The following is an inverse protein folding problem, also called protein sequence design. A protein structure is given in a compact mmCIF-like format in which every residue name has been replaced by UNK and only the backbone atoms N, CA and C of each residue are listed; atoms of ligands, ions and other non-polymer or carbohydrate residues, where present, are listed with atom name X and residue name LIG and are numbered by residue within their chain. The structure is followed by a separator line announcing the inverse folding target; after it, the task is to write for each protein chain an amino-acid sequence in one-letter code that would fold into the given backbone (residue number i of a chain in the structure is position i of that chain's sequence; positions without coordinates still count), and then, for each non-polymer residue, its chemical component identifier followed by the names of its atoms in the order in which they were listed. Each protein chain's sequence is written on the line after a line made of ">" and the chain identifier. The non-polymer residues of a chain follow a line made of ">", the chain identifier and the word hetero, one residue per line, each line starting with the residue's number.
data_IF_758651436341
#
_entry.id   IF_758651436341
#
_cell.length_a   1.000
_cell.length_b   1.000
_cell.length_c   1.000
_cell.angle_alpha   90.00
_cell.angle_beta   90.00
_cell.angle_gamma   90.00
#
_symmetry.space_group_name_H-M   'P 1'
#
loop_
_entity.id
_entity.type
_entity.pdbx_description
1 polymer ?
#
# COMPACT_ATOMS: atom_id res chain seq x y z
N UNK A 1 18.45 6.75 8.92
CA UNK A 1 17.38 6.78 9.31
C UNK A 1 16.40 7.03 8.22
N UNK A 2 15.73 6.25 7.75
CA UNK A 2 14.66 6.20 6.21
C UNK A 2 13.48 6.23 6.69
N UNK A 3 12.34 6.95 6.20
CA UNK A 3 11.37 6.52 5.80
C UNK A 3 10.31 5.53 4.68
N UNK A 4 9.89 4.69 5.14
CA UNK A 4 9.15 4.97 3.31
C UNK A 4 7.40 5.17 3.45
N UNK A 5 6.95 5.81 2.78
CA UNK A 5 5.88 6.14 1.99
C UNK A 5 5.10 4.96 1.01
N UNK A 6 4.18 4.41 1.72
CA UNK A 6 2.95 3.68 0.71
C UNK A 6 1.75 4.62 0.70
N UNK A 7 1.77 4.84 -0.68
CA UNK A 7 0.54 5.91 -0.60
C UNK A 7 -0.62 4.98 -1.72
N UNK A 8 -2.15 4.95 -1.18
CA UNK A 8 -3.24 4.85 -2.14
C UNK A 8 -3.44 5.91 -3.12
N UNK A 9 -3.98 5.62 -4.47
CA UNK A 9 -4.07 6.46 -5.49
C UNK A 9 -5.56 5.54 -5.73
N UNK A 10 -6.49 6.48 -6.57
CA UNK A 10 -7.44 6.10 -7.23
C UNK A 10 -7.04 5.63 -8.51
N UNK A 11 -7.97 5.32 -9.73
CA UNK A 11 -7.36 4.78 -11.04
C UNK A 11 -6.76 5.76 -11.87
N UNK A 12 -7.29 7.12 -11.31
CA UNK A 12 -6.63 8.79 -12.00
C UNK A 12 -5.28 8.48 -11.77
N UNK A 13 -5.07 8.14 -10.44
CA UNK A 13 -3.90 8.90 -9.92
C UNK A 13 -3.85 9.72 -8.78
N UNK A 14 -5.41 10.17 -8.69
CA UNK A 14 -5.46 11.19 -7.92
C UNK A 14 -5.91 10.55 -6.20
N UNK A 15 -4.72 11.28 -5.29
CA UNK A 15 -4.43 11.01 -4.40
C UNK A 15 -5.35 10.49 -3.09
N UNK A 16 -5.78 9.36 -2.50
CA UNK A 16 -6.41 8.86 -1.41
C UNK A 16 -6.42 8.97 0.07
N UNK A 17 -4.74 8.40 0.43
CA UNK A 17 -4.57 7.99 1.42
C UNK A 17 -3.17 7.93 1.57
N UNK A 18 -2.10 7.87 2.41
CA UNK A 18 -1.05 7.29 3.04
C UNK A 18 -0.94 6.71 4.27
N UNK A 19 0.65 5.91 4.48
CA UNK A 19 0.74 5.41 5.49
C UNK A 19 2.43 5.30 5.65
N UNK A 20 3.06 5.85 6.80
CA UNK A 20 4.50 5.93 7.36
C UNK A 20 4.87 4.14 7.63
N UNK A 21 5.99 4.04 6.41
CA UNK A 21 6.88 2.45 7.53
C UNK A 21 8.03 3.39 8.00
N UNK A 22 8.58 2.78 9.49
CA UNK A 22 9.41 3.06 9.60
C UNK A 22 10.46 1.93 8.65
N UNK A 23 11.89 2.42 8.14
CA UNK A 23 12.93 2.12 7.67
C UNK A 23 12.41 1.57 6.18
N UNK A 24 13.10 0.45 6.08
CA UNK A 24 12.97 -0.12 4.88
C UNK A 24 12.05 -1.19 4.78
N UNK A 25 11.08 -1.76 4.91
CA UNK A 25 9.87 -2.47 4.84
C UNK A 25 9.58 -2.86 3.59
N UNK A 26 8.70 -4.55 3.44
CA UNK A 26 8.54 -4.89 2.57
C UNK A 26 6.93 -3.81 2.16
N UNK A 27 6.37 -4.07 0.60
CA UNK A 27 5.48 -2.88 0.54
C UNK A 27 3.64 -3.53 1.31
N UNK A 28 3.93 -4.79 1.31
CA UNK A 28 2.76 -5.72 1.42
C UNK A 28 2.68 -5.58 3.18
N UNK A 29 3.68 -5.14 4.12
CA UNK A 29 3.58 -4.57 5.59
C UNK A 29 2.57 -3.59 5.54
N UNK A 30 2.22 -2.50 5.03
CA UNK A 30 1.45 -1.20 5.11
C UNK A 30 -0.14 -1.50 4.60
N UNK A 31 -0.04 -2.26 3.45
CA UNK A 31 -1.42 -2.20 2.29
C UNK A 31 -2.91 -2.58 3.35
N UNK A 32 -2.48 -3.61 4.27
CA UNK A 32 -4.03 -3.75 5.30
C UNK A 32 -4.14 -2.41 5.70
N UNK A 33 -3.49 -1.44 6.50
CA UNK A 33 -3.47 -0.01 6.96
C UNK A 33 -4.80 0.83 6.15
N UNK A 34 -4.22 0.68 4.76
CA UNK A 34 -4.77 1.12 3.31
C UNK A 34 -5.73 1.05 2.84
N UNK A 35 -5.87 -0.41 3.21
CA UNK A 35 -7.24 -0.65 1.96
C UNK A 35 -8.18 -0.99 3.46
N UNK A 36 -8.14 -1.16 4.72
CA UNK A 36 -9.20 -1.29 5.59
C UNK A 36 -10.15 -0.50 5.71
N UNK A 37 -11.30 -1.02 6.08
CA UNK A 37 -12.76 -0.26 5.86
C UNK A 37 -13.11 0.53 4.43
N UNK A 38 -12.19 -0.10 3.04
CA UNK A 38 -12.54 0.04 1.76
C UNK A 38 -13.67 -0.68 1.34
N UNK A 39 -13.94 -0.41 0.37
CA UNK A 39 -15.02 -1.44 -0.76
C UNK A 39 -14.34 -1.83 -1.61
N UNK A 40 -14.44 -2.96 -2.80
CA UNK A 40 -13.83 -2.83 -3.75
C UNK A 40 -14.71 -4.06 -4.45
N UNK A 41 -14.59 -3.82 -5.55
CA UNK A 41 -15.63 -4.85 -6.49
C UNK A 41 -14.72 -5.97 -7.24
N UNK A 42 -13.78 -5.66 -7.25
CA UNK A 42 -12.37 -6.44 -7.10
C UNK A 42 -11.05 -6.18 -6.68
N UNK A 43 -10.44 -7.07 -5.76
CA UNK A 43 -9.14 -6.90 -5.60
C UNK A 43 -8.16 -7.42 -6.14
N UNK A 44 -7.51 -6.98 -6.82
CA UNK A 44 -6.32 -7.30 -7.62
C UNK A 44 -5.14 -7.45 -6.78
N UNK A 45 -4.31 -8.12 -6.60
CA UNK A 45 -3.14 -8.16 -6.50
C UNK A 45 -1.79 -9.12 -7.09
N UNK A 46 -1.02 -8.45 -7.26
CA UNK A 46 0.61 -9.26 -8.17
C UNK A 46 1.01 -10.17 -6.55
N UNK A 47 1.58 -10.82 -7.04
CA UNK A 47 2.91 -11.33 -6.33
C UNK A 47 3.95 -10.64 -6.43
N UNK A 48 4.86 -9.74 -5.21
CA UNK A 48 5.94 -8.82 -5.54
C UNK A 48 6.59 -10.43 -5.37
N UNK A 49 8.41 -9.40 -6.27
CA UNK A 49 9.49 -9.86 -6.42
C UNK A 49 9.88 -10.34 -4.71
N UNK A 50 9.71 -9.94 -3.84
CA UNK A 50 10.29 -9.61 -2.55
C UNK A 50 9.34 -10.39 -1.50
N UNK A 51 8.34 -11.48 -1.59
CA UNK A 51 7.49 -11.69 -1.06
C UNK A 51 7.79 -13.04 -0.25
N UNK A 52 9.14 -13.19 -0.29
CA UNK A 52 9.99 -14.40 0.31
C UNK A 52 10.29 -13.55 1.68
#
# INVERSE_FOLDING_TARGET
>A
MSTKILALVDALGNWVSFTLLPEQRHDIVGVEALIKNKEFNALLADKAFDAD
#
